data_IF_042328584922
#
_entry.id   IF_042328584922
#
_cell.length_a   1.000
_cell.length_b   1.000
_cell.length_c   1.000
_cell.angle_alpha   90.00
_cell.angle_beta   90.00
_cell.angle_gamma   90.00
#
_symmetry.space_group_name_H-M   'P 1'
#
loop_
_entity.id
_entity.type
_entity.pdbx_description
1 polymer ?
#
# COMPACT_ATOMS: atom_id res chain seq x y z
N UNK A 1 -6.62 -24.61 4.93
CA UNK A 1 -5.22 -24.90 5.32
C UNK A 1 -4.48 -23.38 5.14
N UNK A 2 -4.46 -23.03 6.59
CA UNK A 2 -3.17 -21.48 7.32
C UNK A 2 -1.93 -21.77 6.79
N UNK A 3 -1.60 -21.94 5.69
CA UNK A 3 -0.02 -21.30 5.15
C UNK A 3 0.02 -19.63 5.70
N UNK A 4 1.27 -19.01 6.03
CA UNK A 4 1.38 -17.88 5.83
C UNK A 4 1.71 -17.48 4.23
N UNK A 5 0.88 -17.02 3.89
CA UNK A 5 0.36 -16.48 2.82
C UNK A 5 0.91 -15.36 1.97
N UNK A 6 1.62 -15.70 0.91
CA UNK A 6 2.81 -14.67 0.03
C UNK A 6 0.96 -13.57 -0.93
N UNK A 7 1.18 -12.71 0.00
CA UNK A 7 0.03 -11.88 -0.79
C UNK A 7 1.07 -11.40 -2.67
N UNK A 8 0.67 -11.86 -3.38
CA UNK A 8 0.70 -11.21 -4.45
C UNK A 8 0.56 -9.74 -4.84
N UNK A 9 0.95 -8.83 -4.88
CA UNK A 9 0.79 -7.59 -5.64
C UNK A 9 0.68 -7.42 -6.97
N UNK A 10 0.18 -6.30 -7.11
CA UNK A 10 0.23 -5.48 -8.85
C UNK A 10 2.10 -4.96 -8.90
N UNK A 11 2.88 -5.13 -9.97
CA UNK A 11 4.15 -3.97 -9.65
C UNK A 11 4.22 -2.70 -10.04
N UNK A 12 2.78 -1.91 -10.45
CA UNK A 12 2.46 -0.61 -10.30
C UNK A 12 1.73 -0.26 -9.20
N UNK A 13 2.26 0.92 -8.47
CA UNK A 13 1.85 1.38 -7.13
C UNK A 13 0.69 2.54 -7.76
N UNK A 14 -0.58 2.92 -7.05
CA UNK A 14 -1.40 3.41 -7.30
C UNK A 14 -2.10 4.28 -6.55
N UNK A 15 -2.55 5.22 -6.36
CA UNK A 15 -3.44 6.17 -5.70
C UNK A 15 -5.08 5.43 -5.01
N UNK A 16 -5.00 5.17 -3.71
CA UNK A 16 -6.10 4.67 -3.07
C UNK A 16 -6.09 3.00 -3.34
N UNK A 17 -4.62 2.26 -3.56
CA UNK A 17 -3.91 1.20 -3.15
C UNK A 17 -3.93 0.67 -1.85
N UNK A 18 -3.90 -0.42 -0.97
CA UNK A 18 -4.06 -0.75 0.05
C UNK A 18 -2.94 -1.49 0.81
N UNK A 19 -2.07 -1.88 0.11
CA UNK A 19 -0.53 -2.25 0.77
C UNK A 19 0.40 -1.60 0.36
N UNK A 20 1.44 -1.69 1.41
CA UNK A 20 2.72 -1.34 1.36
C UNK A 20 3.93 -2.47 1.53
N UNK A 21 5.06 -2.32 0.86
CA UNK A 21 6.29 -3.88 1.21
C UNK A 21 7.28 -2.86 1.88
N UNK A 22 7.65 -3.99 3.24
CA UNK A 22 8.84 -4.20 3.21
C UNK A 22 9.86 -4.53 2.98
N UNK A 23 11.32 -4.36 2.59
CA UNK A 23 12.16 -4.79 2.07
C UNK A 23 12.34 -6.44 2.13
N UNK A 24 13.03 -6.90 1.16
CA UNK A 24 12.24 -8.38 1.13
C UNK A 24 13.13 -9.36 2.16
N UNK A 25 12.32 -9.81 2.85
CA UNK A 25 13.53 -10.34 4.04
C UNK A 25 13.93 -12.02 3.26
N UNK A 26 15.27 -12.38 3.49
CA UNK A 26 15.47 -13.59 3.11
C UNK A 26 15.01 -14.64 3.63
N UNK A 27 14.15 -15.81 3.42
CA UNK A 27 14.41 -17.06 3.96
C UNK A 27 15.10 -17.91 3.26
N UNK A 28 15.37 -18.60 3.23
CA UNK A 28 16.13 -20.34 2.84
C UNK A 28 15.83 -19.79 1.28
N UNK A 29 16.36 -19.35 0.70
CA UNK A 29 16.26 -19.39 -0.70
C UNK A 29 15.19 -18.53 -1.69
N UNK A 30 14.44 -17.81 -0.55
CA UNK A 30 13.18 -17.37 -2.03
C UNK A 30 13.26 -15.55 -1.27
N UNK A 31 13.58 -14.73 -2.67
CA UNK A 31 13.11 -13.74 -2.08
C UNK A 31 11.52 -13.35 -2.17
N UNK A 32 11.08 -13.14 -1.00
CA UNK A 32 9.59 -12.86 -0.72
C UNK A 32 9.60 -11.68 -0.39
N UNK A 33 8.76 -10.57 -1.09
CA UNK A 33 8.05 -9.30 -0.68
C UNK A 33 7.21 -9.61 0.13
N UNK A 34 7.18 -9.08 1.39
CA UNK A 34 6.10 -8.88 2.65
C UNK A 34 5.30 -7.29 2.02
N UNK A 35 4.11 -7.78 1.86
CA UNK A 35 2.72 -7.04 1.63
C UNK A 35 2.31 -6.69 3.09
N UNK A 36 1.96 -5.14 3.34
CA UNK A 36 1.65 -4.75 4.66
C UNK A 36 0.49 -4.31 4.26
N UNK A 37 -0.51 -3.77 4.77
CA UNK A 37 -1.87 -2.81 4.92
C UNK A 37 -0.80 -1.77 4.73
N UNK A 38 -1.52 -1.11 3.99
CA UNK A 38 -1.32 0.39 4.23
C UNK A 38 -1.28 1.19 5.70
N UNK A 39 -0.45 1.90 5.96
CA UNK A 39 -0.58 2.20 7.23
C UNK A 39 -1.82 3.19 7.60
N UNK A 40 -2.62 3.52 8.57
CA UNK A 40 -3.72 4.61 8.49
C UNK A 40 -3.02 5.99 8.75
N UNK A 41 -1.17 6.60 9.31
CA UNK A 41 -0.52 7.90 8.85
C UNK A 41 0.83 7.42 8.30
N UNK A 42 1.01 8.59 7.60
CA UNK A 42 2.67 7.97 7.41
C UNK A 42 3.09 9.29 8.48
N UNK A 43 4.45 8.78 8.68
CA UNK A 43 5.46 10.17 9.18
C UNK A 43 6.00 11.35 8.20
N UNK A 44 6.03 12.36 8.97
CA UNK A 44 6.87 13.37 8.00
C UNK A 44 8.22 13.08 7.51
N UNK A 45 8.37 13.72 5.97
CA UNK A 45 9.71 13.17 5.88
C UNK A 45 11.15 13.92 6.91
N UNK A 46 12.17 13.89 7.11
CA UNK A 46 12.84 13.99 7.74
C UNK A 46 13.49 15.65 7.23
N UNK A 47 13.11 15.75 6.28
CA UNK A 47 13.93 16.68 5.66
C UNK A 47 13.23 18.23 5.58
N UNK A 48 12.01 17.99 6.15
CA UNK A 48 11.23 19.31 6.50
C UNK A 48 11.05 20.08 7.92
N UNK A 49 11.14 21.04 7.22
CA UNK A 49 11.27 21.97 8.65
C UNK A 49 10.49 21.85 9.77
N UNK A 50 10.87 22.36 11.18
CA UNK A 50 10.15 22.24 12.39
C UNK A 50 8.61 23.13 12.12
N UNK A 51 7.98 24.00 11.61
CA UNK A 51 7.02 24.56 11.21
C UNK A 51 6.16 23.58 10.40
N UNK A 52 7.23 22.85 9.03
CA UNK A 52 6.13 22.03 7.83
C UNK A 52 5.78 20.71 9.41
N UNK A 53 7.09 19.99 9.71
CA UNK A 53 6.13 19.07 10.26
C UNK A 53 5.31 19.15 11.05
N UNK A 54 5.25 20.75 12.12
CA UNK A 54 3.82 20.80 12.97
C UNK A 54 2.41 21.27 11.77
N UNK A 55 2.52 21.28 10.65
CA UNK A 55 1.51 21.31 9.71
C UNK A 55 1.28 19.80 9.35
N UNK A 56 1.82 18.81 9.14
CA UNK A 56 1.85 17.91 8.58
C UNK A 56 0.73 17.06 8.87
N UNK A 57 -0.11 16.88 8.36
CA UNK A 57 -1.49 15.96 8.00
C UNK A 57 -0.87 14.17 7.35
N UNK A 58 -0.79 13.52 8.57
CA UNK A 58 -0.29 12.38 8.26
C UNK A 58 -0.65 11.31 7.54
N UNK A 59 -2.28 11.74 7.88
CA UNK A 59 -3.25 10.65 6.92
C UNK A 59 -3.98 11.03 6.34
N UNK A 60 -3.88 12.63 5.47
CA UNK A 60 -4.25 12.75 3.96
C UNK A 60 -2.75 12.80 3.47
N UNK A 61 -1.41 12.50 4.37
CA UNK A 61 -0.37 12.30 2.86
C UNK A 61 -0.55 10.77 2.60
N UNK A 62 -0.81 9.65 4.02
CA UNK A 62 -1.39 8.58 3.36
C UNK A 62 -2.27 8.33 2.31
N UNK A 63 -3.65 9.46 1.97
CA UNK A 63 -4.65 8.97 1.23
C UNK A 63 -4.06 9.33 0.03
N UNK A 64 -3.37 10.10 -0.01
CA UNK A 64 -2.34 10.73 -1.38
C UNK A 64 -1.15 10.09 -1.84
N UNK A 65 -1.01 9.19 -1.12
CA UNK A 65 0.30 8.16 -1.84
C UNK A 65 0.34 6.99 -2.53
N UNK A 66 0.66 6.71 -3.77
CA UNK A 66 0.53 5.82 -4.54
C UNK A 66 0.67 3.91 -3.61
N UNK A 67 -0.07 3.82 -3.35
CA UNK A 67 0.00 2.10 -2.71
C UNK A 67 0.19 1.02 -3.66
N UNK A 68 0.26 -0.24 -3.04
CA UNK A 68 -0.11 -1.56 -4.14
C UNK A 68 -1.17 -1.89 -3.73
N UNK A 69 -1.71 -2.40 -4.91
CA UNK A 69 -2.83 -3.50 -4.26
C UNK A 69 -2.90 -5.26 -4.87
N UNK A 70 -3.49 -6.04 -4.35
CA UNK A 70 -3.36 -7.35 -4.35
C UNK A 70 -3.32 -7.91 -6.00
N UNK A 71 -2.98 -8.08 -6.81
CA UNK A 71 -2.62 -8.45 -7.95
C UNK A 71 -3.74 -9.58 -8.55
N UNK A 72 -4.79 -9.16 -9.68
CA UNK A 72 -5.72 -9.83 -10.17
C UNK A 72 -5.43 -9.86 -11.58
N UNK A 73 -5.31 -11.14 -12.18
CA UNK A 73 -5.46 -11.35 -13.54
C UNK A 73 -6.05 -10.86 -14.32
N UNK A 74 -5.55 -10.13 -15.67
CA UNK A 74 -6.57 -9.20 -16.60
C UNK A 74 -7.23 -8.05 -15.86
N UNK A 75 -6.60 -7.71 -14.98
CA UNK A 75 -7.08 -5.77 -14.30
C UNK A 75 -5.68 -5.31 -13.98
N UNK A 76 -5.67 -4.03 -14.36
CA UNK A 76 -4.93 -2.79 -14.13
C UNK A 76 -5.30 -3.11 -12.55
N UNK A 77 -4.35 -2.27 -12.01
CA UNK A 77 -4.36 -1.43 -10.62
C UNK A 77 -4.90 -0.73 -10.54
N UNK A 78 -5.35 0.38 -11.40
CA UNK A 78 -6.67 0.96 -11.32
C UNK A 78 -7.58 0.85 -11.40
N UNK A 79 -8.32 -0.15 -12.77
CA UNK A 79 -9.16 -0.85 -12.21
C UNK A 79 -9.52 -2.23 -10.86
N UNK A 80 -8.82 -2.14 -10.22
CA UNK A 80 -9.09 -2.69 -9.05
C UNK A 80 -9.26 -2.24 -7.82
N UNK A 81 -8.75 -0.82 -7.88
CA UNK A 81 -8.94 0.31 -6.89
C UNK A 81 -10.61 0.66 -7.35
N UNK A 82 -10.44 1.37 -8.78
CA UNK A 82 -12.24 1.19 -8.59
C UNK A 82 -13.50 0.34 -8.17
N UNK A 83 -13.05 -0.94 -8.52
CA UNK A 83 -13.99 -2.13 -8.06
C UNK A 83 -14.12 -2.04 -6.51
N UNK A 84 -13.16 -1.56 -5.71
CA UNK A 84 -12.71 -1.54 -4.48
C UNK A 84 -13.88 -0.39 -3.67
N UNK A 85 -13.47 0.74 -4.34
CA UNK A 85 -14.17 2.16 -4.19
C UNK A 85 -15.77 1.84 -4.45
N UNK A 86 -16.02 1.17 -5.71
CA UNK A 86 -17.75 0.61 -5.97
C UNK A 86 -18.36 -0.05 -5.06
N UNK A 87 -17.62 -0.96 -4.38
CA UNK A 87 -17.85 -2.14 -3.49
C UNK A 87 -18.64 -1.27 -1.75
N UNK A 88 -17.43 -0.17 -1.58
CA UNK A 88 -17.79 -0.04 -0.62
C UNK A 88 -18.60 1.32 -0.65
N UNK A 89 -18.86 1.99 -1.45
CA UNK A 89 -19.63 3.06 -1.62
C UNK A 89 -21.18 2.23 -1.47
N UNK A 90 -21.10 0.91 -1.96
CA UNK A 90 -22.67 0.08 -1.89
C UNK A 90 -22.70 -0.78 -0.50
N UNK A 91 -21.85 -0.54 0.47
CA UNK A 91 -21.61 -1.30 1.77
C UNK A 91 -22.17 0.11 3.02
#
# INVERSE_FOLDING_TARGET
MTGCGSIRLDPEPVVGGHYTFWNPTYDRNVRRWLGKPRPEKVSPPDNLSAKQKLAWDGRAEADRRPWYVEHRCGKTAAQIVEEWQRREKRA
#
